data_IF_682807223671
#
_entry.id   IF_682807223671
#
_cell.length_a   1.000
_cell.length_b   1.000
_cell.length_c   1.000
_cell.angle_alpha   90.00
_cell.angle_beta   90.00
_cell.angle_gamma   90.00
#
_symmetry.space_group_name_H-M   'P 1'
#
loop_
_entity.id
_entity.type
_entity.pdbx_description
1 polymer ?
#
# COMPACT_ATOMS: atom_id res chain seq x y z
N UNK A 1 -19.30 28.71 -20.62
CA UNK A 1 -19.79 27.19 -20.30
C UNK A 1 -19.05 26.46 -19.75
N UNK A 2 -19.41 26.15 -19.08
CA UNK A 2 -18.50 25.43 -17.76
C UNK A 2 -18.32 23.74 -18.43
N UNK A 3 -17.72 23.16 -18.70
CA UNK A 3 -17.61 21.75 -19.59
C UNK A 3 -18.16 21.16 -18.09
N UNK A 4 -19.30 20.74 -18.05
CA UNK A 4 -19.45 19.08 -17.24
C UNK A 4 -18.46 18.12 -17.19
N UNK A 5 -17.47 18.06 -16.93
CA UNK A 5 -16.65 16.99 -17.27
C UNK A 5 -17.29 15.53 -17.06
N UNK A 6 -18.07 15.01 -17.90
CA UNK A 6 -18.71 14.10 -18.21
C UNK A 6 -18.08 12.93 -17.40
N UNK A 7 -18.48 11.89 -17.03
CA UNK A 7 -18.04 10.82 -16.20
C UNK A 7 -17.23 10.24 -17.13
N UNK A 8 -15.83 9.82 -17.02
CA UNK A 8 -14.88 8.71 -18.24
C UNK A 8 -14.47 7.81 -16.71
N UNK A 9 -14.80 6.86 -17.36
CA UNK A 9 -14.47 5.49 -16.32
C UNK A 9 -12.79 5.27 -16.41
N UNK A 10 -12.38 5.25 -17.83
CA UNK A 10 -10.58 5.07 -17.64
C UNK A 10 -9.97 6.11 -16.87
N UNK A 11 -10.78 7.52 -16.84
CA UNK A 11 -9.80 8.35 -16.12
C UNK A 11 -10.14 8.12 -14.69
N UNK A 12 -10.92 7.74 -14.42
CA UNK A 12 -11.56 7.61 -12.88
C UNK A 12 -11.00 5.84 -12.47
N UNK A 13 -10.79 4.83 -13.18
CA UNK A 13 -10.21 3.45 -13.31
C UNK A 13 -8.68 3.95 -12.78
N UNK A 14 -7.98 4.65 -13.42
CA UNK A 14 -6.25 5.01 -13.57
C UNK A 14 -5.98 5.52 -12.02
N UNK A 15 -6.73 6.44 -11.61
CA UNK A 15 -6.81 6.89 -10.43
C UNK A 15 -6.49 5.95 -9.34
N UNK A 16 -5.93 6.38 -8.08
CA UNK A 16 -5.67 5.13 -6.99
C UNK A 16 -4.71 6.22 -6.08
N UNK A 17 -3.98 4.74 -5.13
CA UNK A 17 -3.12 5.29 -3.75
C UNK A 17 -2.44 4.89 -4.07
N UNK A 18 -1.17 6.20 -4.01
CA UNK A 18 0.21 6.33 -4.47
C UNK A 18 0.94 5.40 -3.13
N UNK A 19 1.51 4.48 -3.20
CA UNK A 19 2.07 3.42 -3.05
C UNK A 19 3.89 4.14 -2.48
N UNK A 20 4.05 4.20 -1.18
CA UNK A 20 5.57 4.38 -0.78
C UNK A 20 5.86 3.76 0.18
N UNK A 21 7.20 3.52 0.47
CA UNK A 21 8.06 2.77 1.26
C UNK A 21 9.50 3.41 2.04
N UNK A 22 9.23 3.00 3.20
CA UNK A 22 10.43 3.41 4.15
C UNK A 22 10.77 2.07 5.11
N UNK A 23 12.07 2.20 5.22
CA UNK A 23 12.72 1.62 6.05
C UNK A 23 13.69 1.96 7.25
N UNK A 24 13.14 1.94 8.50
CA UNK A 24 13.38 2.75 10.05
C UNK A 24 14.90 1.46 10.19
N UNK A 25 14.89 0.36 9.85
CA UNK A 25 15.37 -0.77 10.28
C UNK A 25 17.01 -0.41 9.85
N UNK A 26 17.05 0.33 8.81
CA UNK A 26 18.76 0.40 7.85
C UNK A 26 19.05 -0.32 7.17
N UNK A 27 19.16 -1.73 7.66
CA UNK A 27 19.80 -3.27 7.39
C UNK A 27 18.30 -4.04 6.19
N UNK A 28 17.47 -4.69 6.99
CA UNK A 28 16.33 -4.75 6.23
C UNK A 28 15.84 -3.49 4.80
N UNK A 29 16.00 -3.40 4.10
CA UNK A 29 15.23 -2.65 2.73
C UNK A 29 13.91 -2.82 2.14
N UNK A 30 13.24 -1.76 1.76
CA UNK A 30 12.11 -1.95 1.11
C UNK A 30 12.14 -0.67 -0.05
N UNK A 31 11.71 -1.39 -1.77
CA UNK A 31 11.63 -0.86 -2.51
C UNK A 31 10.51 -0.77 -3.14
N UNK A 32 10.11 0.59 -3.89
CA UNK A 32 8.27 0.64 -4.48
C UNK A 32 9.16 0.09 -6.14
N UNK A 33 8.24 -1.55 -6.17
CA UNK A 33 8.61 -1.72 -7.91
C UNK A 33 7.41 -1.03 -8.64
N UNK A 34 5.90 -1.45 -7.93
CA UNK A 34 4.63 -0.70 -8.43
C UNK A 34 4.29 0.92 -7.62
N UNK A 35 4.25 2.00 -8.27
CA UNK A 35 3.89 2.98 -7.15
C UNK A 35 3.02 3.35 -7.23
N UNK A 36 1.41 2.86 -7.44
CA UNK A 36 -0.06 3.30 -7.95
C UNK A 36 -1.02 1.97 -7.58
N UNK A 37 -1.68 2.09 -6.44
CA UNK A 37 -2.79 0.79 -6.68
C UNK A 37 -4.14 1.73 -7.05
N UNK A 38 -4.34 1.04 -7.89
CA UNK A 38 -5.45 1.89 -9.11
C UNK A 38 -6.77 1.43 -8.53
N UNK A 39 -7.94 2.41 -8.89
CA UNK A 39 -9.26 2.12 -8.72
C UNK A 39 -9.55 0.78 -9.59
N UNK A 40 -9.28 0.89 -10.54
CA UNK A 40 -9.20 -0.16 -11.59
C UNK A 40 -8.59 -1.74 -11.23
N UNK A 41 -8.16 -1.63 -10.19
CA UNK A 41 -7.81 -2.58 -9.95
C UNK A 41 -5.90 -3.38 -10.02
N UNK A 42 -5.12 -2.40 -10.30
CA UNK A 42 -4.04 -2.57 -10.45
C UNK A 42 -3.35 -2.63 -9.58
N UNK A 43 -1.96 -3.46 -9.41
CA UNK A 43 -1.89 -3.86 -7.85
C UNK A 43 -0.29 -2.50 -7.41
N UNK A 44 -0.43 -1.94 -6.34
CA UNK A 44 0.59 -1.76 -5.96
C UNK A 44 1.57 -2.37 -5.57
N UNK A 45 2.82 -2.34 -5.26
CA UNK A 45 4.36 -3.37 -5.35
C UNK A 45 5.20 -3.04 -4.54
N UNK A 46 5.70 -4.06 -3.63
CA UNK A 46 6.93 -3.24 -2.81
C UNK A 46 7.51 -4.70 -3.15
N UNK A 47 8.88 -4.81 -2.62
CA UNK A 47 10.00 -5.93 -2.72
C UNK A 47 10.85 -5.20 -1.53
N UNK A 48 10.92 -6.47 -0.85
CA UNK A 48 11.82 -6.49 0.71
C UNK A 48 12.92 -7.16 0.21
N UNK A 49 14.20 -6.47 0.82
CA UNK A 49 15.87 -7.47 0.69
C UNK A 49 16.28 -6.96 2.00
N UNK A 50 17.58 -7.72 2.22
CA UNK A 50 18.58 -7.79 3.65
C UNK A 50 17.80 -8.52 4.74
N UNK A 51 18.26 -8.08 5.52
CA UNK A 51 18.42 -9.02 6.89
C UNK A 51 17.84 -8.09 8.29
N UNK A 52 16.76 -7.84 8.95
CA UNK A 52 16.24 -6.73 9.57
C UNK A 52 17.41 -7.27 11.43
N UNK A 53 17.65 -5.87 11.65
CA UNK A 53 18.08 -5.11 12.42
C UNK A 53 17.50 -6.42 13.79
N UNK A 54 15.95 -5.56 13.65
CA UNK A 54 15.00 -5.48 14.43
C UNK A 54 14.77 -4.60 15.37
N UNK A 55 13.63 -3.82 16.18
CA UNK A 55 13.72 -3.42 16.99
C UNK A 55 14.31 -2.70 17.64
N UNK A 56 14.90 -1.18 17.85
CA UNK A 56 15.49 -0.11 18.39
C UNK A 56 14.66 0.98 19.30
N UNK A 57 15.48 1.78 19.75
CA UNK A 57 14.60 2.71 20.77
C UNK A 57 13.63 3.76 19.37
N UNK A 58 12.16 3.69 20.12
CA UNK A 58 11.90 4.64 19.28
C UNK A 58 11.02 4.60 17.68
N UNK A 59 11.91 4.86 16.54
CA UNK A 59 11.06 3.47 15.31
C UNK A 59 11.95 3.37 14.60
N UNK A 60 13.27 3.26 15.19
CA UNK A 60 14.23 2.19 14.58
C UNK A 60 13.67 0.78 14.67
N UNK A 61 14.12 -0.06 13.76
CA UNK A 61 13.64 -1.01 13.55
C UNK A 61 12.52 -1.42 13.07
N UNK A 62 11.63 -0.32 12.65
CA UNK A 62 10.51 -0.48 11.77
C UNK A 62 10.56 -0.48 10.69
N UNK A 63 9.45 -0.48 9.45
CA UNK A 63 9.08 -0.56 8.35
C UNK A 63 7.78 -0.25 7.87
N UNK A 64 8.00 1.01 7.39
CA UNK A 64 6.34 1.95 6.98
C UNK A 64 6.31 1.33 5.44
N UNK A 65 4.77 1.37 4.85
CA UNK A 65 4.30 1.29 4.26
C UNK A 65 3.21 1.83 4.25
N UNK A 66 2.60 3.34 3.24
CA UNK A 66 1.92 4.74 3.16
C UNK A 66 1.46 4.46 1.58
N UNK A 67 -0.46 4.27 1.86
CA UNK A 67 -1.06 4.63 0.96
C UNK A 67 -2.16 5.77 0.63
N UNK A 68 -1.30 7.06 0.28
CA UNK A 68 -1.93 8.23 0.07
C UNK A 68 -3.18 8.20 -0.09
N UNK A 69 -3.90 9.48 0.08
CA UNK A 69 -5.35 9.66 -0.05
C UNK A 69 -5.68 9.99 -1.52
N UNK A 70 -6.57 9.58 -2.13
CA UNK A 70 -7.07 10.15 -3.25
C UNK A 70 -8.67 10.24 -3.40
N UNK A 71 -9.30 10.44 -4.15
CA UNK A 71 -10.57 11.06 -4.52
C UNK A 71 -10.56 10.26 -6.02
N UNK A 72 -12.20 9.50 -6.47
CA UNK A 72 -12.82 9.24 -7.57
C UNK A 72 -14.06 9.65 -7.91
N UNK A 73 -14.61 9.56 -8.81
CA UNK A 73 -15.84 9.95 -9.39
C UNK A 73 -16.41 8.09 -9.57
N UNK A 74 -17.95 7.77 -8.95
CA UNK A 74 -18.04 6.52 -9.63
C UNK A 74 -19.29 6.96 -11.16
N UNK A 75 -19.67 5.82 -11.26
CA UNK A 75 -20.95 5.96 -12.12
C UNK A 75 -21.71 6.44 -12.12
N UNK A 76 -22.77 6.28 -11.37
CA UNK A 76 -23.57 7.48 -10.16
C UNK A 76 -23.40 8.72 -9.70
N UNK A 77 -22.16 9.78 -10.48
CA UNK A 77 -21.84 11.01 -10.02
C UNK A 77 -21.08 11.02 -8.65
N UNK A 78 -21.55 10.19 -7.77
CA UNK A 78 -20.56 10.33 -6.05
C UNK A 78 -19.26 11.08 -6.45
N UNK A 79 -18.96 11.46 -5.58
CA UNK A 79 -17.20 11.21 -4.98
C UNK A 79 -16.58 10.56 -4.11
N UNK A 80 -16.41 9.76 -4.05
CA UNK A 80 -15.54 8.98 -3.07
C UNK A 80 -14.15 9.28 -2.56
N UNK A 81 -14.55 9.51 -1.11
CA UNK A 81 -12.94 9.61 -1.23
C UNK A 81 -12.05 8.56 0.04
N UNK A 82 -11.07 8.23 -0.38
CA UNK A 82 -10.39 7.28 0.46
C UNK A 82 -9.02 7.79 1.10
N UNK A 83 -9.13 7.65 2.13
CA UNK A 83 -8.47 8.08 3.51
C UNK A 83 -7.09 7.78 3.00
N UNK A 84 -5.55 8.26 3.64
CA UNK A 84 -4.90 7.95 3.61
C UNK A 84 -4.79 6.90 5.02
N UNK A 85 -3.75 6.09 4.52
CA UNK A 85 -3.22 4.75 5.16
C UNK A 85 -2.10 4.34 5.37
N UNK A 86 -1.00 4.95 6.78
CA UNK A 86 0.10 3.81 7.15
C UNK A 86 0.28 3.01 7.91
N UNK A 87 0.68 2.23 7.00
CA UNK A 87 0.85 0.88 7.76
C UNK A 87 2.22 0.91 8.52
N UNK A 88 2.70 0.78 10.03
CA UNK A 88 4.34 0.53 10.26
C UNK A 88 4.21 -0.59 11.09
N UNK A 89 5.27 -1.46 10.97
CA UNK A 89 5.57 -3.17 11.58
C UNK A 89 6.84 -2.62 12.12
N UNK A 90 7.06 -3.26 13.66
CA UNK A 90 8.03 -3.41 14.08
C UNK A 90 8.57 -4.71 13.60
N UNK A 91 10.26 -4.45 13.11
CA UNK A 91 10.88 -6.17 13.07
C UNK A 91 11.42 -6.39 13.46
N UNK A 92 11.36 -8.00 13.82
CA UNK A 92 12.14 -8.84 14.74
C UNK A 92 13.37 -9.00 14.40
N UNK A 93 14.49 -8.86 15.26
CA UNK A 93 15.89 -9.33 14.98
C UNK A 93 16.08 -10.66 14.20
N UNK A 94 16.61 -10.32 13.12
CA UNK A 94 17.13 -11.32 12.45
C UNK A 94 15.60 -11.87 10.97
N UNK A 95 14.98 -11.41 11.13
CA UNK A 95 14.11 -11.36 10.25
C UNK A 95 13.92 -10.87 8.85
N UNK A 96 13.94 -12.05 8.32
CA UNK A 96 13.85 -12.29 6.92
C UNK A 96 13.11 -11.19 5.99
N UNK A 97 13.02 -11.29 4.78
CA UNK A 97 12.12 -10.07 3.77
C UNK A 97 11.01 -10.97 3.63
N UNK A 98 10.95 -12.08 3.34
CA UNK A 98 9.80 -13.09 2.80
C UNK A 98 8.69 -13.42 4.90
N UNK A 99 9.29 -13.15 5.45
CA UNK A 99 8.52 -12.78 6.45
C UNK A 99 7.91 -11.87 6.85
N UNK A 100 8.59 -10.27 6.57
CA UNK A 100 8.28 -9.30 6.30
C UNK A 100 7.07 -9.04 5.56
N UNK A 101 7.63 -9.61 4.38
CA UNK A 101 6.17 -8.96 3.08
C UNK A 101 4.95 -10.24 3.93
N UNK A 102 5.18 -11.08 4.84
CA UNK A 102 4.02 -12.20 5.02
C UNK A 102 3.42 -11.04 6.15
N UNK A 103 4.12 -10.66 6.82
CA UNK A 103 3.60 -9.58 8.15
C UNK A 103 2.93 -8.56 8.07
N UNK A 104 2.93 -8.19 6.69
CA UNK A 104 2.62 -6.41 6.11
C UNK A 104 1.09 -7.24 5.80
N UNK A 105 1.30 -8.34 4.49
CA UNK A 105 0.03 -9.45 3.83
C UNK A 105 -1.03 -9.63 5.50
N UNK A 106 -1.01 -9.80 6.29
CA UNK A 106 -1.47 -10.39 7.52
C UNK A 106 -2.32 -8.96 7.96
N UNK A 107 -1.14 -7.65 8.34
CA UNK A 107 -1.66 -6.19 9.00
C UNK A 107 -2.55 -6.31 7.97
N UNK A 108 -2.58 -5.80 6.57
CA UNK A 108 -3.58 -5.58 5.90
C UNK A 108 -5.01 -6.06 5.47
N UNK A 109 -4.64 -6.88 5.42
CA UNK A 109 -5.96 -8.28 5.42
C UNK A 109 -6.73 -8.34 6.58
N UNK A 110 -6.17 -7.84 7.78
CA UNK A 110 -6.93 -7.78 8.90
C UNK A 110 -7.70 -6.80 9.10
N UNK A 111 -7.56 -5.77 8.19
CA UNK A 111 -7.76 -4.12 8.12
C UNK A 111 -9.27 -3.64 8.04
N UNK A 112 -10.37 -2.83 7.90
CA UNK A 112 -11.53 -2.83 7.55
C UNK A 112 -10.93 -1.72 6.03
N UNK A 113 -10.07 -1.57 6.16
CA UNK A 113 -9.67 -0.55 4.67
C UNK A 113 -10.15 -1.34 2.86
N UNK A 114 -10.67 -0.95 1.88
CA UNK A 114 -10.77 -1.16 0.95
C UNK A 114 -9.70 -1.82 0.01
N UNK A 115 -8.36 -2.90 0.52
CA UNK A 115 -7.02 -2.67 0.26
C UNK A 115 -6.75 -4.29 0.60
N UNK A 116 -6.36 -5.06 -0.24
CA UNK A 116 -5.54 -6.31 0.19
C UNK A 116 -4.68 -6.83 -0.25
N UNK A 117 -3.81 -7.34 0.28
CA UNK A 117 -2.20 -7.58 0.27
C UNK A 117 -2.30 -9.35 0.06
N UNK A 118 -1.14 -9.36 -0.93
CA UNK A 118 -0.05 -10.97 -1.35
C UNK A 118 0.69 -10.79 -1.54
N UNK A 119 1.52 -11.67 -0.55
CA UNK A 119 2.98 -11.46 -0.23
C UNK A 119 3.48 -12.87 -0.77
N UNK A 120 4.31 -13.02 -2.06
CA UNK A 120 5.19 -13.92 -2.83
C UNK A 120 6.21 -13.99 -2.55
N UNK A 121 7.08 -14.68 -1.57
CA UNK A 121 8.43 -14.92 -1.39
C UNK A 121 8.89 -13.67 -1.18
N UNK A 122 9.44 -12.55 -1.19
CA UNK A 122 10.32 -10.92 -0.80
C UNK A 122 9.13 -10.07 -1.61
N UNK A 123 8.55 -10.50 -2.07
CA UNK A 123 7.22 -9.33 -2.75
C UNK A 123 5.93 -8.90 -2.12
N UNK A 124 5.18 -7.97 -1.75
CA UNK A 124 3.99 -7.69 -1.78
C UNK A 124 3.50 -6.52 -2.13
N UNK A 125 1.86 -7.28 -3.36
CA UNK A 125 1.31 -6.51 -3.64
C UNK A 125 0.04 -6.24 -2.95
N UNK A 126 -0.38 -4.86 -3.44
CA UNK A 126 -1.31 -4.72 -2.97
C UNK A 126 -2.15 -3.96 -3.83
N UNK A 127 -4.17 -4.41 -3.72
CA UNK A 127 -5.07 -4.27 -4.94
C UNK A 127 -5.98 -3.26 -3.74
N UNK A 128 -6.54 -2.24 -4.42
CA UNK A 128 -7.92 -1.49 -4.30
C UNK A 128 -8.79 -2.61 -4.63
N UNK A 129 -9.75 -2.87 -2.86
CA UNK A 129 -11.06 -3.67 -3.50
C UNK A 129 -12.18 -3.00 -2.87
N UNK A 130 -13.35 -2.30 -3.61
CA UNK A 130 -13.98 -1.29 -3.40
C UNK A 130 -15.15 -2.60 -2.82
N UNK A 131 -15.48 -2.40 -1.65
CA UNK A 131 -16.49 -3.03 -1.14
C UNK A 131 -18.24 -2.37 -1.64
N UNK A 132 -18.71 -3.28 -2.21
CA UNK A 132 -20.07 -2.25 -2.68
C UNK A 132 -20.71 -2.34 -1.63
#
# INVERSE_FOLDING_TARGET
MTVKKKYDPAVEMAKGAKLTALSFDKLQKVSVTRPLVTVGGEPGAVEFSGKAKGRGTGIDGTMSLWLAIFRYKRPDGTVNHVAGWNVTLPLKAGQKPEATAKDFEKFINSGSRPYRAQAVKTSLSITYEEKD
#
